data_IF_466602410913
#
_entry.id   IF_466602410913
#
_cell.length_a   1.000
_cell.length_b   1.000
_cell.length_c   1.000
_cell.angle_alpha   90.00
_cell.angle_beta   90.00
_cell.angle_gamma   90.00
#
_symmetry.space_group_name_H-M   'P 1'
#
loop_
_entity.id
_entity.type
_entity.pdbx_description
1 polymer ?
#
# COMPACT_ATOMS: atom_id res chain seq x y z
N UNK A 1 -25.37 -13.81 -50.51
CA UNK A 1 -24.63 -12.25 -50.75
C UNK A 1 -25.00 -11.08 -50.33
N UNK A 2 -24.33 -10.71 -49.50
CA UNK A 2 -24.27 -8.86 -49.05
C UNK A 2 -25.30 -8.49 -47.87
N UNK A 3 -25.08 -9.00 -46.75
CA UNK A 3 -25.25 -7.85 -45.72
C UNK A 3 -23.87 -7.56 -44.81
N UNK A 4 -22.55 -7.52 -45.50
CA UNK A 4 -21.67 -6.62 -45.08
C UNK A 4 -21.27 -5.67 -45.92
N UNK A 5 -22.52 -4.62 -45.74
CA UNK A 5 -21.68 -3.62 -46.74
C UNK A 5 -21.55 -2.55 -45.47
N UNK A 6 -22.45 -2.12 -45.05
CA UNK A 6 -22.81 -1.22 -43.95
C UNK A 6 -22.02 -1.02 -42.59
N UNK A 7 -21.54 -2.48 -42.30
CA UNK A 7 -20.47 -2.28 -41.20
C UNK A 7 -19.08 -2.07 -41.48
N UNK A 8 -18.54 -2.48 -42.67
CA UNK A 8 -17.02 -1.76 -43.61
C UNK A 8 -17.10 -0.45 -43.74
N UNK A 9 -18.11 0.47 -43.85
CA UNK A 9 -18.04 1.70 -44.33
C UNK A 9 -17.94 2.76 -42.92
N UNK A 10 -18.54 2.15 -41.64
CA UNK A 10 -18.26 3.21 -40.14
C UNK A 10 -16.77 2.86 -39.81
N UNK A 11 -16.36 1.49 -39.96
CA UNK A 11 -15.02 1.58 -39.71
C UNK A 11 -13.91 1.98 -40.56
N UNK A 12 -14.08 2.46 -41.60
CA UNK A 12 -13.22 3.24 -42.27
C UNK A 12 -12.79 4.78 -42.72
N UNK A 13 -13.60 5.47 -41.71
CA UNK A 13 -13.51 7.10 -42.20
C UNK A 13 -13.30 7.46 -40.69
N UNK A 14 -12.39 6.82 -39.94
CA UNK A 14 -11.62 7.27 -38.88
C UNK A 14 -9.65 7.23 -38.80
N UNK A 15 -9.77 6.29 -39.91
CA UNK A 15 -8.20 6.46 -39.87
C UNK A 15 -7.77 7.95 -40.83
N UNK A 16 -7.56 8.61 -39.70
CA UNK A 16 -6.37 9.67 -40.24
C UNK A 16 -4.79 9.50 -39.13
N UNK A 17 -4.10 8.72 -39.95
CA UNK A 17 -2.78 8.16 -39.00
C UNK A 17 -2.33 9.40 -38.87
N UNK A 18 -1.54 9.50 -37.51
CA UNK A 18 -0.21 10.04 -37.13
C UNK A 18 0.72 9.22 -36.61
N UNK A 19 1.60 9.06 -37.67
CA UNK A 19 2.42 8.23 -37.19
C UNK A 19 3.16 8.76 -35.66
N UNK A 20 3.47 8.10 -34.70
CA UNK A 20 4.52 8.45 -33.74
C UNK A 20 4.77 7.28 -33.49
N UNK A 21 5.83 7.00 -33.38
CA UNK A 21 6.80 6.02 -33.26
C UNK A 21 6.98 4.92 -31.92
N UNK A 22 6.40 4.00 -31.88
CA UNK A 22 6.38 3.31 -30.77
C UNK A 22 7.61 2.73 -29.87
N UNK A 23 8.45 3.37 -29.38
CA UNK A 23 9.72 3.10 -29.02
C UNK A 23 9.40 1.76 -27.84
N UNK A 24 9.76 0.97 -27.66
CA UNK A 24 9.82 -0.53 -27.37
C UNK A 24 10.21 -0.65 -25.94
N UNK A 25 9.41 -1.46 -24.80
CA UNK A 25 9.60 -1.02 -23.64
C UNK A 25 10.57 -2.09 -23.48
N UNK A 26 11.94 -1.21 -22.71
CA UNK A 26 12.65 -2.52 -22.35
C UNK A 26 12.54 -3.04 -21.24
N UNK A 27 11.86 -4.42 -20.91
CA UNK A 27 11.79 -5.50 -20.15
C UNK A 27 12.85 -5.80 -19.10
N UNK A 28 12.90 -5.01 -17.97
CA UNK A 28 14.26 -5.38 -16.72
C UNK A 28 13.82 -6.89 -16.51
N UNK A 29 14.62 -7.52 -17.14
CA UNK A 29 14.91 -8.94 -16.86
C UNK A 29 15.37 -8.91 -15.45
N UNK A 30 14.66 -8.62 -14.13
CA UNK A 30 15.29 -9.43 -12.44
C UNK A 30 16.17 -10.40 -13.02
N UNK A 31 17.33 -10.27 -13.06
CA UNK A 31 18.04 -11.87 -12.82
C UNK A 31 18.07 -12.37 -11.42
N UNK A 32 16.91 -13.23 -11.03
CA UNK A 32 17.74 -13.78 -9.85
C UNK A 32 18.57 -15.19 -10.02
N UNK A 33 20.07 -14.11 -9.20
CA UNK A 33 21.07 -15.78 -9.21
C UNK A 33 20.28 -16.33 -8.00
N UNK A 34 20.76 -17.30 -8.62
CA UNK A 34 20.43 -18.86 -7.60
C UNK A 34 21.72 -18.24 -6.45
N UNK A 35 21.18 -18.21 -4.83
CA UNK A 35 22.40 -18.26 -4.74
C UNK A 35 22.67 -19.58 -4.29
N UNK A 36 23.58 -20.30 -4.92
CA UNK A 36 24.13 -21.61 -4.09
C UNK A 36 24.85 -21.63 -2.50
N UNK A 37 24.05 -21.77 -1.86
CA UNK A 37 24.13 -22.08 -0.33
C UNK A 37 25.17 -23.15 -0.20
N UNK A 38 26.67 -23.07 0.12
CA UNK A 38 27.42 -23.92 0.30
C UNK A 38 27.11 -24.30 1.88
N UNK A 39 27.08 -25.71 1.63
CA UNK A 39 26.80 -25.86 3.50
C UNK A 39 28.09 -25.89 4.21
N UNK A 40 27.42 -25.18 5.64
CA UNK A 40 28.84 -24.82 6.29
C UNK A 40 28.72 -26.16 7.42
N UNK A 41 30.31 -26.57 7.62
CA UNK A 41 30.94 -27.53 8.77
C UNK A 41 29.72 -27.46 9.62
N UNK A 42 29.37 -28.43 10.17
CA UNK A 42 28.74 -28.89 11.22
C UNK A 42 29.09 -28.27 12.68
N UNK A 43 28.98 -28.09 13.58
CA UNK A 43 29.90 -27.61 14.43
C UNK A 43 29.29 -28.65 15.51
N UNK A 44 29.63 -29.57 16.60
CA UNK A 44 29.03 -30.17 17.38
C UNK A 44 28.40 -29.75 18.75
N UNK A 45 26.80 -30.18 19.21
CA UNK A 45 26.22 -30.38 19.89
C UNK A 45 26.62 -29.90 21.25
N UNK A 46 26.92 -28.70 22.26
CA UNK A 46 26.85 -28.55 23.22
C UNK A 46 25.55 -29.24 24.02
N UNK A 47 25.98 -30.12 25.31
CA UNK A 47 24.76 -30.79 26.34
C UNK A 47 23.73 -30.01 27.02
N UNK A 48 22.99 -29.98 27.15
CA UNK A 48 21.73 -29.66 28.52
C UNK A 48 22.67 -29.34 29.53
N UNK A 49 22.50 -28.48 30.20
CA UNK A 49 22.99 -27.81 31.14
C UNK A 49 21.33 -26.91 32.22
N UNK A 50 20.55 -27.72 32.73
CA UNK A 50 19.25 -27.24 33.17
C UNK A 50 20.03 -25.94 34.55
N UNK A 51 19.59 -24.70 34.41
CA UNK A 51 19.95 -24.09 35.63
C UNK A 51 18.81 -22.90 35.89
N UNK A 52 18.11 -23.45 36.71
CA UNK A 52 16.62 -22.98 36.63
C UNK A 52 16.68 -21.40 37.46
N UNK A 53 17.30 -20.59 37.24
CA UNK A 53 16.97 -19.56 37.74
C UNK A 53 15.63 -18.53 37.33
N UNK A 54 14.85 -18.60 38.10
CA UNK A 54 14.11 -17.45 37.91
C UNK A 54 14.57 -16.15 38.15
N UNK A 55 14.91 -14.94 37.16
CA UNK A 55 15.55 -13.95 37.66
C UNK A 55 13.80 -13.07 37.34
N UNK A 56 13.19 -11.84 38.28
CA UNK A 56 12.57 -10.98 38.06
C UNK A 56 12.25 -10.99 36.81
N UNK A 57 10.63 -11.36 35.92
CA UNK A 57 10.04 -10.63 34.76
C UNK A 57 9.82 -9.18 34.80
N UNK A 58 11.00 -8.42 34.65
CA UNK A 58 10.56 -7.26 34.65
C UNK A 58 9.59 -6.64 33.52
N UNK A 59 8.60 -6.90 33.47
CA UNK A 59 7.61 -6.28 32.15
C UNK A 59 7.64 -5.00 31.91
N UNK A 60 8.48 -5.41 30.40
CA UNK A 60 8.82 -4.62 29.58
C UNK A 60 7.94 -3.61 29.43
N UNK A 61 6.93 -3.19 29.91
CA UNK A 61 6.11 -2.33 29.09
C UNK A 61 6.75 -0.90 28.47
N UNK A 62 7.28 -1.33 27.26
CA UNK A 62 7.92 -0.80 25.87
C UNK A 62 6.71 0.35 25.62
N UNK A 63 6.32 1.37 25.83
CA UNK A 63 5.34 2.57 25.66
C UNK A 63 5.65 2.34 23.85
N UNK A 64 5.32 1.45 22.94
CA UNK A 64 5.43 2.15 21.90
C UNK A 64 5.59 3.10 21.03
N UNK A 65 6.25 4.25 20.81
CA UNK A 65 5.85 5.26 20.52
C UNK A 65 5.01 5.54 19.36
N UNK A 66 4.05 5.35 19.14
CA UNK A 66 3.11 5.61 17.66
C UNK A 66 4.11 6.59 16.82
N UNK A 67 4.04 6.63 16.10
CA UNK A 67 4.48 7.36 14.45
C UNK A 67 2.91 7.36 13.92
N UNK A 68 3.25 8.87 13.64
CA UNK A 68 1.67 9.41 12.27
C UNK A 68 2.82 9.88 11.07
N UNK A 69 2.68 9.28 10.45
CA UNK A 69 2.88 10.10 8.93
C UNK A 69 2.37 10.91 8.56
N UNK A 70 2.39 11.87 8.19
CA UNK A 70 1.91 13.33 7.09
C UNK A 70 1.79 12.97 5.86
N UNK A 71 0.74 13.35 4.78
CA UNK A 71 1.35 13.28 3.76
C UNK A 71 0.49 14.21 3.16
N UNK A 72 0.59 15.28 2.03
CA UNK A 72 -0.01 15.36 1.04
C UNK A 72 -0.01 15.29 -0.59
N UNK A 73 -1.43 14.79 -0.94
CA UNK A 73 -1.34 14.28 -2.56
C UNK A 73 -1.02 15.66 -2.82
N UNK A 74 -0.72 15.40 -4.50
CA UNK A 74 -0.80 16.05 -5.53
C UNK A 74 -0.95 15.73 -6.43
N UNK A 75 -1.46 14.70 -6.82
CA UNK A 75 -2.13 13.93 -7.67
C UNK A 75 -2.33 12.44 -7.24
N UNK A 76 -3.49 11.47 -7.71
CA UNK A 76 -3.82 10.68 -7.31
C UNK A 76 -2.54 9.46 -7.64
N UNK A 77 -1.33 9.75 -8.79
CA UNK A 77 -0.32 8.55 -8.42
C UNK A 77 0.04 8.36 -7.07
N UNK A 78 0.10 9.13 -6.45
CA UNK A 78 0.87 8.53 -5.08
C UNK A 78 -0.33 7.48 -4.33
N UNK A 79 -0.90 7.42 -4.70
CA UNK A 79 -2.20 6.89 -3.99
C UNK A 79 -1.48 5.06 -3.40
N UNK A 80 -0.37 4.51 -4.14
CA UNK A 80 0.11 3.32 -4.14
C UNK A 80 1.46 3.48 -3.24
N UNK A 81 1.99 4.82 -3.31
CA UNK A 81 3.11 5.14 -1.91
C UNK A 81 2.34 5.03 -0.72
N UNK A 82 0.80 6.11 -0.49
CA UNK A 82 0.16 6.04 0.66
C UNK A 82 -0.01 4.39 0.83
N UNK A 83 -0.54 3.54 0.14
CA UNK A 83 -1.19 1.89 0.53
C UNK A 83 0.24 1.45 1.31
N UNK A 84 1.52 1.24 0.12
CA UNK A 84 2.80 1.04 1.00
C UNK A 84 3.04 1.32 2.49
N UNK A 85 2.85 2.50 2.97
CA UNK A 85 3.03 2.99 4.14
C UNK A 85 1.96 2.02 5.35
N UNK A 86 0.99 1.87 4.93
CA UNK A 86 -0.27 0.94 5.41
C UNK A 86 -0.11 -0.08 5.58
N UNK A 87 0.51 -0.85 4.25
CA UNK A 87 1.22 -2.33 4.42
C UNK A 87 1.92 -2.77 5.12
N UNK A 88 2.74 -1.34 5.39
CA UNK A 88 3.83 -1.06 6.67
C UNK A 88 3.05 -1.34 8.19
N UNK A 89 2.20 -0.93 8.27
CA UNK A 89 1.62 -1.11 9.42
C UNK A 89 1.36 0.25 10.19
N UNK A 90 2.12 1.50 9.40
CA UNK A 90 2.19 3.34 9.74
C UNK A 90 0.79 3.29 9.45
N UNK A 91 0.36 4.55 10.88
CA UNK A 91 -0.72 5.70 10.79
C UNK A 91 -0.58 6.79 9.59
N UNK A 92 -1.45 6.72 9.32
CA UNK A 92 -1.03 8.01 8.01
C UNK A 92 -2.44 9.41 7.88
N UNK A 93 -2.26 10.44 7.60
CA UNK A 93 -2.92 11.10 7.60
C UNK A 93 -2.56 11.82 6.31
N UNK A 94 -3.76 12.14 5.56
CA UNK A 94 -4.03 11.74 3.89
C UNK A 94 -4.13 13.13 3.88
N UNK A 95 -3.61 14.13 3.18
CA UNK A 95 -4.25 15.66 3.05
C UNK A 95 -4.25 15.50 1.08
N UNK A 96 -5.65 14.98 1.02
CA UNK A 96 -6.24 15.55 -0.54
C UNK A 96 -6.80 16.46 -0.75
N UNK A 97 -6.80 17.75 -0.34
CA UNK A 97 -7.64 18.82 -0.90
C UNK A 97 -6.95 19.55 -2.28
N UNK A 98 -5.82 19.26 -3.06
CA UNK A 98 -5.25 19.14 -4.30
C UNK A 98 -6.01 19.03 -4.79
N UNK A 99 -6.55 17.39 -4.86
CA UNK A 99 -7.08 16.45 -5.77
C UNK A 99 -8.40 16.87 -6.26
N UNK A 100 -8.71 16.73 -7.66
CA UNK A 100 -10.40 16.50 -7.94
C UNK A 100 -11.23 15.86 -7.59
N UNK A 101 -12.71 16.43 -7.25
CA UNK A 101 -13.55 15.09 -6.47
C UNK A 101 -13.97 13.68 -6.25
N UNK A 102 -13.39 13.38 -8.44
CA UNK A 102 -13.72 11.92 -8.19
C UNK A 102 -12.08 11.56 -8.33
N UNK A 103 -11.45 11.91 -7.82
CA UNK A 103 -9.49 11.49 -7.37
C UNK A 103 -9.83 11.15 -6.06
N UNK A 104 -10.23 12.21 -5.37
CA UNK A 104 -10.67 12.04 -4.06
C UNK A 104 -11.61 10.47 -3.78
N UNK A 105 -12.50 10.19 -4.37
CA UNK A 105 -13.00 9.06 -4.07
C UNK A 105 -12.54 7.74 -4.69
N UNK A 106 -12.06 7.85 -6.18
CA UNK A 106 -11.09 6.81 -6.20
C UNK A 106 -10.10 6.90 -5.50
N UNK A 107 -9.45 7.65 -4.39
CA UNK A 107 -7.80 7.16 -3.42
C UNK A 107 -8.76 6.77 -2.21
N UNK A 108 -9.90 6.98 -2.07
CA UNK A 108 -10.52 6.71 -0.89
C UNK A 108 -10.53 5.34 -1.36
N UNK A 109 -11.78 5.28 -2.13
CA UNK A 109 -11.88 3.71 -2.05
C UNK A 109 -10.35 2.76 -2.06
N UNK A 110 -9.65 3.01 -2.99
CA UNK A 110 -8.21 2.13 -2.74
C UNK A 110 -7.90 2.02 -1.51
N UNK A 111 -7.40 3.30 -0.88
CA UNK A 111 -6.54 3.36 0.26
C UNK A 111 -7.55 2.16 1.42
N UNK A 112 -8.94 2.81 1.49
CA UNK A 112 -9.77 1.79 2.49
C UNK A 112 -9.72 0.79 2.05
N UNK A 113 -9.57 0.18 0.88
CA UNK A 113 -9.35 -1.44 0.75
C UNK A 113 -8.04 -1.78 0.85
N UNK A 114 -7.07 -0.94 1.12
CA UNK A 114 -5.79 -1.47 1.87
C UNK A 114 -5.51 -1.35 3.52
N UNK A 115 -6.57 -0.44 4.02
CA UNK A 115 -6.51 -0.29 5.44
C UNK A 115 -7.47 -1.91 6.15
N UNK A 116 -8.54 -2.01 4.95
CA UNK A 116 -9.98 -2.90 5.57
C UNK A 116 -9.48 -3.98 5.28
N UNK A 117 -8.15 -4.35 4.90
CA UNK A 117 -7.41 -5.71 4.42
C UNK A 117 -6.44 -5.80 5.91
N UNK A 118 -6.16 -4.75 6.53
CA UNK A 118 -4.98 -5.06 7.55
C UNK A 118 -5.93 -4.50 9.14
N UNK A 119 -7.41 -5.20 8.89
CA UNK A 119 -9.07 -4.57 10.09
C UNK A 119 -8.54 -3.38 10.65
N UNK A 120 -7.75 -2.44 10.13
CA UNK A 120 -7.75 -1.18 10.57
C UNK A 120 -8.87 -0.04 10.07
N UNK A 121 -8.88 1.05 10.66
CA UNK A 121 -10.15 2.16 10.62
C UNK A 121 -9.74 3.18 9.81
N UNK A 122 -10.42 3.71 8.75
CA UNK A 122 -10.18 5.30 8.23
C UNK A 122 -11.37 6.04 8.83
N UNK A 123 -10.52 7.49 9.14
CA UNK A 123 -11.41 8.30 9.79
C UNK A 123 -11.38 9.30 9.24
N UNK A 124 -12.42 10.26 8.84
CA UNK A 124 -12.56 12.11 8.08
C UNK A 124 -12.29 12.65 8.96
N UNK A 125 -11.18 13.51 9.20
CA UNK A 125 -10.87 14.63 10.19
C UNK A 125 -10.46 15.92 9.80
N UNK A 126 -11.12 16.03 8.47
CA UNK A 126 -11.70 17.60 7.59
C UNK A 126 -11.89 17.24 6.32
N UNK A 127 -12.73 18.35 5.82
CA UNK A 127 -12.93 18.25 4.45
C UNK A 127 -11.07 17.93 3.38
N UNK A 128 -11.81 16.81 2.98
CA UNK A 128 -10.66 16.16 1.92
C UNK A 128 -9.31 15.69 2.63
N UNK A 129 -9.65 15.27 3.98
CA UNK A 129 -8.10 14.61 4.85
C UNK A 129 -8.95 13.76 6.22
N UNK A 130 -8.08 13.08 5.99
CA UNK A 130 -8.64 11.77 6.34
C UNK A 130 -6.96 10.54 6.94
N UNK A 131 -7.45 10.30 8.13
CA UNK A 131 -6.48 9.28 8.78
C UNK A 131 -6.65 7.49 8.08
N UNK A 132 -5.61 7.30 7.99
CA UNK A 132 -5.57 5.53 7.60
C UNK A 132 -4.71 4.59 8.90
N UNK A 133 -5.78 4.20 9.72
CA UNK A 133 -4.96 3.81 10.77
C UNK A 133 -5.29 2.08 10.99
N UNK A 134 -4.08 1.53 10.99
CA UNK A 134 -4.07 -0.27 11.19
C UNK A 134 -4.40 -0.70 12.62
N UNK A 135 -4.75 -1.74 12.43
CA UNK A 135 -5.11 -2.68 13.57
C UNK A 135 -4.48 -2.21 14.68
N UNK A 136 -3.27 -1.67 15.00
CA UNK A 136 -2.66 -1.19 16.28
C UNK A 136 -2.78 0.34 16.49
N UNK A 137 -4.03 0.99 15.94
CA UNK A 137 -4.23 2.07 16.53
C UNK A 137 -5.81 2.52 16.70
N UNK A 138 -5.79 2.64 17.97
CA UNK A 138 -7.10 3.31 18.53
C UNK A 138 -7.41 4.70 18.07
N UNK A 139 -8.62 4.72 16.83
CA UNK A 139 -8.62 6.31 17.12
C UNK A 139 -9.95 6.50 18.12
N UNK A 140 -10.28 8.07 18.53
CA UNK A 140 -11.45 8.78 18.98
C UNK A 140 -11.63 9.96 19.03
N UNK A 141 -13.10 9.78 18.28
CA UNK A 141 -13.14 10.64 17.85
C UNK A 141 -14.18 11.88 18.77
N UNK A 142 -14.26 13.01 18.90
CA UNK A 142 -14.69 13.82 19.93
C UNK A 142 -16.54 13.40 20.18
N UNK A 143 -17.26 13.05 18.92
CA UNK A 143 -18.46 12.66 18.82
C UNK A 143 -18.94 11.29 19.86
N UNK A 144 -17.74 10.75 19.95
CA UNK A 144 -18.08 9.24 21.40
C UNK A 144 -18.10 10.12 23.03
N UNK A 145 -17.95 11.07 23.11
CA UNK A 145 -18.20 11.58 24.38
C UNK A 145 -19.73 12.27 24.71
N UNK A 146 -20.92 12.24 23.93
CA UNK A 146 -21.89 12.14 24.09
C UNK A 146 -22.83 11.06 24.20
#
# INVERSE_FOLDING_TARGET
MKVMTRLKDMLLLNEEYDEEENEIVEENKFEIKPKIVSPAPVMPVPTVSQNNRVGPVASRHSTQKQELLNITMASYATTGDVASYIKERKSIVVNMQNLQFHEVQRALDYLSGATDALEGTVERVAENIYIFAPENVQLKSEQDFD
#
